data_IF_267657227289
#
_entry.id   IF_267657227289
#
_cell.length_a   1.000
_cell.length_b   1.000
_cell.length_c   1.000
_cell.angle_alpha   90.00
_cell.angle_beta   90.00
_cell.angle_gamma   90.00
#
_symmetry.space_group_name_H-M   'P 1'
#
loop_
_entity.id
_entity.type
_entity.pdbx_description
1 polymer ?
#
# COMPACT_ATOMS: atom_id res chain seq x y z
N UNK A 1 -14.90 -89.12 -6.77
CA UNK A 1 -14.59 -89.22 -8.59
C UNK A 1 -14.30 -87.85 -9.12
N UNK A 2 -12.54 -87.75 -9.05
CA UNK A 2 -12.24 -87.90 -10.79
C UNK A 2 -12.12 -85.93 -10.83
N UNK A 3 -11.40 -85.03 -11.54
CA UNK A 3 -9.37 -85.33 -11.39
C UNK A 3 -8.87 -84.05 -11.61
N UNK A 4 -7.77 -83.78 -11.11
CA UNK A 4 -7.05 -82.97 -11.34
C UNK A 4 -6.96 -82.41 -12.72
N UNK A 5 -6.95 -81.18 -12.66
CA UNK A 5 -6.16 -80.07 -13.67
C UNK A 5 -5.09 -79.04 -13.26
N UNK A 6 -3.75 -79.37 -13.58
CA UNK A 6 -2.68 -78.58 -13.63
C UNK A 6 -3.12 -77.70 -14.77
N UNK A 7 -2.35 -76.44 -14.53
CA UNK A 7 -2.55 -75.51 -15.50
C UNK A 7 -1.22 -74.40 -15.01
N UNK A 8 -0.69 -74.27 -16.25
CA UNK A 8 0.88 -73.51 -16.20
C UNK A 8 0.71 -72.18 -16.30
N UNK A 9 1.48 -71.85 -15.37
CA UNK A 9 1.65 -70.26 -15.59
C UNK A 9 2.97 -69.80 -16.26
N UNK A 10 2.06 -69.44 -17.67
CA UNK A 10 3.08 -68.63 -18.67
C UNK A 10 3.30 -67.53 -18.32
N UNK A 11 4.42 -66.79 -17.33
CA UNK A 11 4.91 -65.17 -17.83
C UNK A 11 4.52 -64.42 -18.80
N UNK A 12 3.69 -63.67 -18.77
CA UNK A 12 3.65 -62.59 -19.85
C UNK A 12 4.09 -61.61 -19.72
N UNK A 13 5.28 -60.92 -20.84
CA UNK A 13 6.10 -60.21 -20.76
C UNK A 13 5.09 -58.43 -20.37
N UNK A 14 5.77 -57.69 -19.32
CA UNK A 14 5.41 -56.06 -19.34
C UNK A 14 5.47 -55.38 -20.77
N UNK A 15 4.18 -55.08 -21.06
CA UNK A 15 5.00 -53.61 -21.92
C UNK A 15 5.56 -52.66 -21.36
N UNK A 16 6.37 -52.15 -22.04
CA UNK A 16 7.17 -50.68 -21.47
C UNK A 16 6.50 -49.33 -21.50
N UNK A 17 5.67 -49.05 -21.29
CA UNK A 17 4.80 -48.17 -21.97
C UNK A 17 5.72 -46.62 -21.17
N UNK A 18 6.49 -46.20 -22.00
CA UNK A 18 7.63 -44.75 -22.17
C UNK A 18 6.47 -43.97 -22.31
N UNK A 19 5.27 -43.34 -22.21
CA UNK A 19 4.85 -42.39 -22.26
C UNK A 19 5.63 -40.30 -22.25
N UNK A 20 5.99 -40.27 -23.59
CA UNK A 20 6.62 -39.02 -23.67
C UNK A 20 5.33 -38.22 -23.44
N UNK A 21 4.95 -38.06 -22.41
CA UNK A 21 3.92 -36.54 -22.38
C UNK A 21 5.01 -35.73 -22.70
N UNK A 22 4.68 -35.10 -24.00
CA UNK A 22 5.25 -33.84 -24.05
C UNK A 22 4.21 -32.69 -24.16
N UNK A 23 3.32 -32.29 -22.55
CA UNK A 23 2.86 -31.56 -21.83
C UNK A 23 4.11 -30.34 -22.38
N UNK A 24 3.64 -29.25 -23.31
CA UNK A 24 3.99 -27.69 -23.14
C UNK A 24 3.41 -26.92 -21.83
N UNK A 25 4.15 -26.77 -20.56
CA UNK A 25 3.85 -26.43 -19.68
C UNK A 25 3.03 -24.96 -19.76
N UNK A 26 1.79 -24.49 -19.97
CA UNK A 26 1.51 -23.38 -20.49
C UNK A 26 2.51 -22.50 -19.57
N UNK A 27 2.58 -21.34 -20.44
CA UNK A 27 3.36 -20.32 -19.64
C UNK A 27 3.16 -19.86 -18.64
N UNK A 28 3.28 -19.87 -17.00
CA UNK A 28 2.99 -19.57 -15.92
C UNK A 28 2.41 -18.11 -16.57
N UNK A 29 1.00 -17.82 -15.86
CA UNK A 29 0.69 -16.14 -15.89
C UNK A 29 1.83 -15.50 -15.28
N UNK A 30 1.67 -14.71 -16.40
CA UNK A 30 2.56 -13.09 -15.87
C UNK A 30 2.35 -12.50 -15.00
N UNK A 31 2.98 -12.86 -13.57
CA UNK A 31 2.51 -12.07 -12.75
C UNK A 31 2.40 -10.35 -12.78
N UNK A 32 1.87 -9.87 -12.68
CA UNK A 32 0.84 -8.57 -13.04
C UNK A 32 2.14 -7.69 -12.17
N UNK A 33 2.53 -6.95 -13.18
CA UNK A 33 3.57 -6.11 -12.68
C UNK A 33 3.80 -4.88 -11.64
N UNK A 34 4.49 -5.62 -10.37
CA UNK A 34 4.59 -4.98 -9.36
C UNK A 34 4.67 -3.55 -9.07
N UNK A 35 3.68 -2.96 -8.60
CA UNK A 35 4.19 -1.85 -8.47
C UNK A 35 5.22 -1.12 -7.40
N UNK A 36 6.74 -0.75 -7.96
CA UNK A 36 7.61 -0.53 -7.13
C UNK A 36 7.31 1.21 -7.35
N UNK A 37 7.60 1.80 -6.08
CA UNK A 37 7.56 3.21 -6.11
C UNK A 37 9.07 3.49 -6.24
N UNK A 38 9.47 3.88 -7.16
CA UNK A 38 10.77 4.03 -8.07
C UNK A 38 11.17 5.33 -8.12
N UNK A 39 10.16 5.95 -7.57
CA UNK A 39 10.77 7.83 -7.30
C UNK A 39 10.32 7.31 -5.23
N UNK A 40 11.59 7.47 -4.65
CA UNK A 40 11.85 7.88 -3.69
C UNK A 40 10.71 8.91 -2.66
N UNK A 41 10.31 9.73 -3.24
CA UNK A 41 9.25 10.85 -2.85
C UNK A 41 7.46 10.48 -3.00
N UNK A 42 7.33 9.45 -3.67
CA UNK A 42 6.12 8.69 -3.80
C UNK A 42 5.94 7.82 -2.77
N UNK A 43 7.30 7.16 -2.43
CA UNK A 43 7.37 6.49 -1.08
C UNK A 43 7.71 7.56 0.38
N UNK A 44 8.42 8.13 0.03
CA UNK A 44 8.14 9.39 1.54
C UNK A 44 6.75 10.04 1.40
N UNK A 45 5.84 10.18 0.57
CA UNK A 45 4.50 10.43 0.81
C UNK A 45 3.92 9.00 1.35
N UNK A 46 4.01 8.09 0.95
CA UNK A 46 2.89 6.79 1.45
C UNK A 46 3.56 6.97 2.92
N UNK A 47 4.96 7.34 3.43
CA UNK A 47 5.50 7.06 4.81
C UNK A 47 4.62 7.90 5.47
N UNK A 48 4.33 9.18 5.04
CA UNK A 48 4.13 9.80 5.79
C UNK A 48 2.45 9.92 6.18
N UNK A 49 1.76 9.43 4.99
CA UNK A 49 0.07 9.01 5.14
C UNK A 49 0.45 7.99 6.56
N UNK A 50 1.20 6.99 6.04
CA UNK A 50 1.52 5.75 7.07
C UNK A 50 1.30 6.21 8.76
N UNK A 51 2.04 7.27 8.78
CA UNK A 51 2.47 7.57 9.89
C UNK A 51 1.43 8.61 10.76
N UNK A 52 0.63 9.33 9.87
CA UNK A 52 -0.68 9.94 10.75
C UNK A 52 -1.56 8.98 10.56
N UNK A 53 -1.69 7.92 9.98
CA UNK A 53 -2.83 6.75 10.04
C UNK A 53 -2.29 6.26 11.44
N UNK A 54 -0.60 6.41 11.98
CA UNK A 54 -0.31 5.37 12.87
C UNK A 54 -0.36 5.94 14.10
N UNK A 55 -0.67 7.94 13.89
CA UNK A 55 -0.64 8.58 15.16
C UNK A 55 -1.53 8.04 16.19
N UNK A 56 -2.69 7.34 15.72
CA UNK A 56 -3.84 7.10 16.62
C UNK A 56 -3.11 5.44 16.96
N UNK A 57 -3.88 4.88 17.66
CA UNK A 57 -4.05 3.49 18.06
C UNK A 57 -4.80 1.97 17.29
N UNK A 58 -5.10 2.83 16.26
CA UNK A 58 -5.96 2.09 15.21
C UNK A 58 -6.15 2.14 13.55
N UNK A 59 -5.45 2.02 13.02
CA UNK A 59 -5.47 1.63 11.67
C UNK A 59 -6.84 1.14 11.26
N UNK A 60 -7.97 1.96 10.54
CA UNK A 60 -8.63 1.41 9.95
C UNK A 60 -9.01 1.45 8.19
N UNK A 61 -10.25 0.69 7.93
CA UNK A 61 -10.20 0.03 6.46
C UNK A 61 -10.70 1.60 5.85
N UNK A 62 -11.66 2.35 6.49
CA UNK A 62 -11.54 3.37 5.73
C UNK A 62 -10.35 4.50 5.91
N UNK A 63 -9.50 4.66 7.05
CA UNK A 63 -8.30 5.48 6.74
C UNK A 63 -7.10 4.55 5.12
N UNK A 64 -6.76 3.17 5.20
CA UNK A 64 -6.64 2.58 4.11
C UNK A 64 -6.91 2.98 2.86
N UNK A 65 -8.07 2.89 2.89
CA UNK A 65 -8.81 3.46 1.76
C UNK A 65 -8.34 4.67 1.29
N UNK A 66 -9.05 5.78 1.88
CA UNK A 66 -8.40 7.15 1.70
C UNK A 66 -6.67 7.52 1.55
N UNK A 67 -5.66 6.54 2.62
CA UNK A 67 -4.37 6.59 1.92
C UNK A 67 -4.40 6.14 0.09
N UNK A 68 -4.97 5.00 0.12
CA UNK A 68 -4.49 4.41 -1.49
C UNK A 68 -5.14 5.48 -2.16
N UNK A 69 -6.41 5.80 -2.08
CA UNK A 69 -6.92 6.79 -2.86
C UNK A 69 -5.71 8.15 -3.49
N UNK A 70 -5.29 8.72 -2.32
CA UNK A 70 -4.59 9.72 -2.09
C UNK A 70 -3.08 9.49 -2.70
N UNK A 71 -2.76 8.52 -2.96
CA UNK A 71 -1.30 7.64 -3.91
C UNK A 71 -2.00 7.34 -5.24
N UNK A 72 -3.24 7.02 -5.64
CA UNK A 72 -3.71 6.54 -6.69
C UNK A 72 -3.73 7.81 -7.52
N UNK A 73 -4.14 9.12 -6.47
CA UNK A 73 -3.95 10.65 -7.71
C UNK A 73 -2.60 11.16 -7.65
N UNK A 74 -1.91 10.88 -6.60
CA UNK A 74 -0.07 11.23 -6.88
C UNK A 74 0.25 10.35 -8.00
N UNK A 75 0.09 9.38 -8.23
CA UNK A 75 0.64 8.54 -9.25
C UNK A 75 0.00 8.55 -10.51
N UNK A 76 -1.33 9.19 -10.64
CA UNK A 76 -1.96 9.39 -11.86
C UNK A 76 -2.32 8.07 -11.97
N UNK A 77 -2.96 7.14 -11.06
CA UNK A 77 -2.89 5.61 -11.33
C UNK A 77 -4.35 4.75 -10.98
N UNK A 78 -5.52 5.33 -11.30
CA UNK A 78 -6.74 4.92 -10.59
C UNK A 78 -7.14 3.27 -10.72
N UNK A 79 -6.07 2.80 -11.42
CA UNK A 79 -6.58 1.10 -11.66
C UNK A 79 -6.36 0.14 -10.57
N UNK A 80 -7.57 -0.73 -10.34
CA UNK A 80 -8.02 -1.46 -8.98
C UNK A 80 -6.38 -2.23 -8.81
N UNK A 81 -5.69 -3.15 -9.82
CA UNK A 81 -4.68 -3.85 -9.42
C UNK A 81 -3.33 -2.72 -8.71
N UNK A 82 -3.63 -1.19 -8.61
CA UNK A 82 -2.83 -0.40 -8.22
C UNK A 82 -3.35 -0.38 -6.87
N UNK A 83 -4.55 -0.35 -6.60
CA UNK A 83 -4.85 -0.15 -5.13
C UNK A 83 -5.04 -1.19 -4.49
N UNK A 84 -4.87 -2.40 -4.80
CA UNK A 84 -4.14 -3.55 -4.00
C UNK A 84 -2.62 -3.63 -3.74
N UNK A 85 -2.06 -3.16 -4.66
CA UNK A 85 -0.68 -3.22 -4.22
C UNK A 85 -0.85 -2.13 -3.48
N UNK A 86 -1.59 -1.02 -3.59
CA UNK A 86 -0.87 0.08 -2.80
C UNK A 86 -1.05 -0.46 -1.05
N UNK A 87 -2.67 -1.00 -1.21
CA UNK A 87 -3.09 -1.49 0.12
C UNK A 87 -1.92 -2.23 0.96
N UNK A 88 -1.35 -2.98 0.26
CA UNK A 88 -0.12 -4.06 0.83
C UNK A 88 1.06 -3.23 0.90
N UNK A 89 1.31 -2.04 0.21
CA UNK A 89 2.81 -1.14 0.77
C UNK A 89 1.98 -0.15 1.78
N UNK A 90 1.22 0.38 2.35
CA UNK A 90 0.30 0.93 3.20
C UNK A 90 0.44 0.15 4.54
N UNK A 91 0.15 -1.23 4.67
CA UNK A 91 0.27 -2.04 5.59
C UNK A 91 1.81 -2.65 5.99
N UNK A 92 2.65 -2.50 4.90
CA UNK A 92 3.90 -2.76 5.24
C UNK A 92 4.98 -1.14 5.62
N UNK A 93 4.15 -0.15 5.44
CA UNK A 93 4.57 1.00 6.05
C UNK A 93 4.22 1.31 7.42
N UNK A 94 3.15 0.88 7.62
CA UNK A 94 2.17 0.76 8.57
C UNK A 94 3.54 -0.05 9.87
N UNK A 95 3.49 -1.06 9.36
CA UNK A 95 4.16 -2.06 9.83
C UNK A 95 5.63 -1.82 10.45
N UNK A 96 6.20 -1.15 9.38
CA UNK A 96 8.10 -0.46 9.46
C UNK A 96 7.99 0.63 10.65
N UNK A 97 6.55 1.14 10.70
CA UNK A 97 7.03 2.61 11.65
C UNK A 97 6.94 1.67 12.94
N UNK A 98 6.50 0.56 13.34
CA UNK A 98 6.23 -0.02 14.63
C UNK A 98 7.65 -0.89 15.03
N UNK A 99 8.35 -1.28 13.80
CA UNK A 99 9.59 -1.80 14.17
C UNK A 99 11.16 -0.82 14.41
N UNK A 100 10.92 0.17 13.44
CA UNK A 100 12.12 1.11 12.81
C UNK A 100 11.97 2.45 14.31
N UNK A 101 10.34 2.90 14.74
CA UNK A 101 9.91 3.70 15.30
C UNK A 101 9.63 5.13 14.66
N UNK A 102 8.54 5.88 14.73
CA UNK A 102 8.17 7.06 14.18
C UNK A 102 9.15 8.33 13.72
N UNK A 103 10.14 8.31 14.61
CA UNK A 103 10.75 9.60 14.13
C UNK A 103 12.06 9.33 13.21
N UNK A 104 12.32 7.97 13.20
CA UNK A 104 13.52 7.42 12.07
C UNK A 104 12.58 7.48 10.68
N UNK A 105 10.98 7.37 10.33
CA UNK A 105 10.28 6.68 9.08
C UNK A 105 10.21 8.08 8.92
N UNK A 106 9.75 9.51 9.50
CA UNK A 106 9.54 10.43 9.25
C UNK A 106 10.71 10.85 8.99
N UNK A 107 12.01 11.05 10.05
CA UNK A 107 13.15 11.77 9.26
C UNK A 107 13.65 11.46 7.97
N UNK A 108 13.78 10.20 7.04
CA UNK A 108 13.77 9.71 6.14
C UNK A 108 12.79 10.10 5.23
N UNK A 109 11.50 10.19 5.12
CA UNK A 109 10.92 11.06 4.55
C UNK A 109 10.99 11.90 3.45
N UNK A 110 11.27 12.98 5.20
CA UNK A 110 11.44 14.50 4.87
C UNK A 110 12.65 14.81 4.16
N UNK A 111 13.74 13.57 3.59
CA UNK A 111 14.42 14.14 3.18
C UNK A 111 14.32 13.29 1.67
N UNK A 112 13.71 13.19 1.43
CA UNK A 112 13.09 13.16 -0.35
C UNK A 112 12.46 14.50 -0.40
N UNK A 113 12.03 15.40 0.61
CA UNK A 113 10.38 16.75 0.35
C UNK A 113 11.89 17.88 0.47
N UNK A 114 12.21 18.69 -0.70
CA UNK A 114 13.12 19.71 -1.10
C UNK A 114 12.46 20.63 -1.04
N UNK A 115 11.32 20.64 -1.97
CA UNK A 115 10.37 22.01 -2.16
C UNK A 115 9.62 22.66 -1.37
N UNK A 116 9.43 23.71 -0.80
CA UNK A 116 8.35 24.89 0.02
C UNK A 116 7.02 24.07 -0.79
N UNK A 117 6.69 23.68 -1.25
CA UNK A 117 5.43 23.63 -1.99
C UNK A 117 4.98 22.23 -2.06
N UNK A 118 6.46 21.07 -2.22
CA UNK A 118 5.76 19.63 -1.72
C UNK A 118 5.98 19.56 -0.73
N UNK A 119 6.28 20.99 0.30
CA UNK A 119 5.79 20.38 2.04
C UNK A 119 4.92 20.62 2.74
N UNK A 120 4.17 21.87 1.56
CA UNK A 120 2.94 22.37 1.89
C UNK A 120 1.91 21.37 1.67
N UNK A 121 2.07 20.87 0.57
CA UNK A 121 1.20 19.31 0.24
C UNK A 121 1.49 18.44 0.76
N UNK A 122 2.61 17.50 1.22
CA UNK A 122 3.09 16.51 2.15
C UNK A 122 1.87 16.76 3.42
N UNK A 123 1.99 18.02 4.27
CA UNK A 123 1.12 18.86 5.24
C UNK A 123 0.00 18.63 5.09
N UNK A 124 -0.89 18.76 3.94
CA UNK A 124 -1.86 19.16 3.98
C UNK A 124 -2.64 17.64 3.34
N UNK A 125 -1.55 16.79 2.86
CA UNK A 125 -2.32 15.09 2.75
C UNK A 125 -2.23 14.42 4.03
N UNK A 126 -1.18 14.69 4.90
CA UNK A 126 -1.20 14.16 6.53
C UNK A 126 -2.44 14.61 7.17
N UNK A 127 -2.65 16.01 7.31
CA UNK A 127 -4.05 16.69 7.71
C UNK A 127 -4.78 16.08 7.38
N UNK A 128 -5.23 16.13 6.02
CA UNK A 128 -6.61 15.29 5.23
C UNK A 128 -6.53 13.48 6.00
N UNK A 129 -5.47 12.97 6.15
CA UNK A 129 -5.33 12.11 6.68
C UNK A 129 -5.81 11.67 8.51
N UNK A 130 -5.32 12.71 9.11
CA UNK A 130 -6.14 12.82 10.37
C UNK A 130 -7.26 13.40 10.53
N UNK A 131 -8.35 13.49 9.36
CA UNK A 131 -9.72 13.99 9.46
C UNK A 131 -10.50 12.50 8.91
N UNK A 132 -10.01 11.80 8.22
CA UNK A 132 -11.21 11.02 7.50
C UNK A 132 -12.10 10.44 8.72
N UNK A 133 -11.86 10.44 9.55
CA UNK A 133 -12.99 9.66 10.61
C UNK A 133 -13.88 11.06 11.32
N UNK A 134 -13.40 12.20 10.59
CA UNK A 134 -14.31 13.60 11.04
C UNK A 134 -14.00 14.34 12.72
N UNK A 135 -12.87 12.89 13.18
CA UNK A 135 -12.79 13.41 14.57
C UNK A 135 -11.07 13.53 14.55
N UNK A 136 -10.57 14.88 15.05
CA UNK A 136 -8.61 15.09 15.25
C UNK A 136 -8.34 14.87 16.57
N UNK A 137 -8.16 13.44 16.79
CA UNK A 137 -7.68 13.34 18.51
C UNK A 137 -6.16 13.92 18.87
N UNK A 138 -5.98 14.09 20.35
CA UNK A 138 -4.73 14.73 21.07
C UNK A 138 -3.42 14.43 20.22
N UNK A 139 -3.08 12.58 19.96
CA UNK A 139 -2.13 12.06 19.32
C UNK A 139 -2.13 12.99 18.06
N UNK A 140 -2.92 12.90 17.19
CA UNK A 140 -2.79 13.21 15.62
C UNK A 140 -2.64 14.82 15.93
N UNK A 141 -3.34 15.36 16.67
CA UNK A 141 -2.71 16.87 17.20
C UNK A 141 -1.51 17.22 17.17
N UNK A 142 -1.13 16.21 18.08
CA UNK A 142 0.70 15.95 18.39
C UNK A 142 1.48 15.75 17.42
N UNK A 143 1.14 14.86 16.52
CA UNK A 143 1.66 14.61 15.37
C UNK A 143 2.15 15.59 13.82
N UNK A 144 0.70 16.21 13.96
CA UNK A 144 0.66 17.43 12.62
C UNK A 144 1.27 18.28 13.51
N UNK A 145 1.47 18.57 14.31
CA UNK A 145 2.16 20.04 14.68
C UNK A 145 3.61 19.78 15.43
N UNK A 146 3.94 18.44 15.15
CA UNK A 146 5.66 18.11 14.88
C UNK A 146 6.03 17.95 13.56
N UNK A 147 4.98 17.52 13.01
CA UNK A 147 5.23 17.32 11.66
C UNK A 147 5.01 18.77 10.82
N UNK A 148 4.43 20.03 11.06
CA UNK A 148 4.35 21.30 10.70
C UNK A 148 5.75 21.89 10.73
N UNK A 149 6.35 21.44 12.09
CA UNK A 149 7.81 21.92 12.60
C UNK A 149 8.73 21.77 11.74
N UNK A 150 8.89 20.44 11.95
CA UNK A 150 9.77 19.55 11.02
C UNK A 150 9.91 19.87 9.63
N UNK A 151 8.98 20.33 8.62
CA UNK A 151 8.72 20.72 7.57
C UNK A 151 9.51 22.03 7.42
N UNK A 152 9.12 22.90 8.48
CA UNK A 152 9.47 24.56 8.54
C UNK A 152 8.03 25.06 8.11
N UNK A 153 6.73 24.84 8.31
CA UNK A 153 5.69 25.63 8.05
C UNK A 153 5.04 26.63 8.99
N UNK A 154 5.44 27.69 8.34
CA UNK A 154 4.46 28.87 9.47
C UNK A 154 2.63 28.36 9.65
N UNK A 155 2.60 29.00 10.68
CA UNK A 155 1.05 28.19 11.34
C UNK A 155 0.33 29.06 10.15
N UNK A 156 0.40 30.06 9.81
CA UNK A 156 -0.58 30.37 8.17
C UNK A 156 -0.72 29.64 7.39
N UNK A 157 0.90 29.29 7.11
CA UNK A 157 0.73 27.95 5.77
C UNK A 157 0.76 26.62 5.71
N UNK A 158 0.47 26.38 7.24
CA UNK A 158 -0.04 24.64 7.87
C UNK A 158 -1.39 25.13 7.14
N UNK A 159 -1.63 26.37 7.88
CA UNK A 159 -3.80 26.47 7.56
C UNK A 159 -4.21 27.03 6.71
N UNK A 160 -3.19 27.19 5.40
CA UNK A 160 -3.39 27.77 4.42
C UNK A 160 -3.82 26.16 3.43
N UNK A 161 -2.65 25.43 3.94
CA UNK A 161 -2.48 23.95 3.34
C UNK A 161 -4.05 22.78 3.45
N UNK A 162 -4.14 23.05 4.82
CA UNK A 162 -5.84 22.58 5.03
C UNK A 162 -6.89 23.07 4.53
N UNK A 163 -6.74 24.41 4.14
CA UNK A 163 -8.04 24.50 3.60
C UNK A 163 -8.11 24.44 2.13
N UNK A 164 -6.54 24.18 1.76
CA UNK A 164 -6.40 23.97 0.20
C UNK A 164 -7.04 22.55 -0.10
N UNK A 165 -7.23 21.73 0.78
CA UNK A 165 -7.62 20.32 0.73
C UNK A 165 -8.93 20.49 1.04
N UNK A 166 -9.53 20.91 2.08
CA UNK A 166 -10.87 20.90 1.79
C UNK A 166 -11.43 21.88 0.90
N UNK A 167 -11.37 22.67 -0.21
CA UNK A 167 -11.80 22.74 -0.84
C UNK A 167 -11.37 22.11 -2.53
N UNK A 168 -10.56 21.07 -2.52
CA UNK A 168 -10.53 20.15 -3.15
C UNK A 168 -11.20 19.21 -2.99
N UNK A 169 -11.36 18.91 -1.55
CA UNK A 169 -12.79 18.03 -1.16
C UNK A 169 -13.94 17.98 -1.52
N UNK A 170 -14.01 19.20 -1.10
CA UNK A 170 -15.94 19.66 -1.53
C UNK A 170 -16.04 19.46 -1.96
N UNK A 171 -15.12 20.14 -3.56
CA UNK A 171 -15.59 19.97 -5.10
C UNK A 171 -15.84 18.62 -5.74
N UNK A 172 -15.07 17.32 -4.37
CA UNK A 172 -15.34 16.13 -5.39
C UNK A 172 -16.28 15.24 -4.64
N UNK A 173 -17.33 16.24 -3.58
CA UNK A 173 -18.55 15.50 -3.55
C UNK A 173 -19.64 15.79 -3.69
N UNK A 174 -19.64 16.61 -5.52
CA UNK A 174 -20.65 17.39 -6.08
C UNK A 174 -20.89 15.99 -6.95
N UNK A 175 -21.77 14.79 -7.21
CA UNK A 175 -21.88 14.36 -8.26
C UNK A 175 -22.08 15.27 -9.63
N UNK A 176 -21.50 14.65 -10.46
CA UNK A 176 -21.89 15.59 -11.37
C UNK A 176 -22.85 14.55 -12.46
#
# INVERSE_FOLDING_TARGET
>A
MAIKAKKVIKRAARPNSKVRGGGAKAPAPKSPPRLNLANPKDKAVLDVLALAMSADTLVTADETDFAVAQMQRLLGRPELAVANQLRSLVTSSVAAISTKGRDKVLARALREIDSPEERRILFALASSMTCVDGLVEESEGKFLAKLRLELGLSEAQALQAMAGVATVMARQQQPG
#
